data_IF_331819661334
#
_entry.id   IF_331819661334
#
_cell.length_a   1.000
_cell.length_b   1.000
_cell.length_c   1.000
_cell.angle_alpha   90.00
_cell.angle_beta   90.00
_cell.angle_gamma   90.00
#
_symmetry.space_group_name_H-M   'P 1'
#
loop_
_entity.id
_entity.type
_entity.pdbx_description
1 polymer ?
#
# COMPACT_ATOMS: atom_id res chain seq x y z
N UNK A 1 -48.93 -13.94 -54.02
CA UNK A 1 -48.26 -12.85 -52.90
C UNK A 1 -48.24 -13.87 -51.71
N UNK A 2 -46.62 -14.37 -51.59
CA UNK A 2 -46.21 -14.76 -50.57
C UNK A 2 -45.73 -13.65 -49.39
N UNK A 3 -46.28 -13.69 -48.25
CA UNK A 3 -45.62 -12.70 -47.22
C UNK A 3 -44.70 -14.31 -46.24
N UNK A 4 -43.46 -14.28 -46.13
CA UNK A 4 -42.66 -14.77 -45.34
C UNK A 4 -41.99 -13.71 -44.90
N UNK A 5 -41.82 -13.51 -43.34
CA UNK A 5 -40.87 -12.59 -42.63
C UNK A 5 -41.68 -12.98 -41.06
N UNK A 6 -41.44 -12.99 -39.77
CA UNK A 6 -39.50 -13.13 -39.78
C UNK A 6 -40.45 -13.29 -37.86
N UNK A 7 -39.71 -14.48 -37.47
CA UNK A 7 -39.84 -14.65 -36.10
C UNK A 7 -38.21 -14.56 -35.33
N UNK A 8 -38.14 -13.26 -35.04
CA UNK A 8 -36.92 -13.11 -34.26
C UNK A 8 -36.71 -13.85 -32.92
N UNK A 9 -35.91 -14.92 -33.03
CA UNK A 9 -35.87 -15.80 -32.08
C UNK A 9 -34.35 -15.13 -31.11
N UNK A 10 -35.10 -14.37 -29.72
CA UNK A 10 -34.44 -14.28 -28.70
C UNK A 10 -33.78 -14.98 -27.94
N UNK A 11 -32.94 -15.68 -28.09
CA UNK A 11 -32.27 -16.78 -27.52
C UNK A 11 -31.43 -16.41 -26.26
N UNK A 12 -32.07 -15.85 -25.04
CA UNK A 12 -32.07 -15.78 -23.85
C UNK A 12 -31.00 -16.87 -23.06
N UNK A 13 -29.97 -16.29 -23.51
CA UNK A 13 -28.41 -16.79 -22.48
C UNK A 13 -28.51 -16.05 -21.62
N UNK A 14 -28.94 -17.39 -20.65
CA UNK A 14 -29.26 -16.81 -19.00
C UNK A 14 -27.65 -18.04 -18.95
N UNK A 15 -26.89 -16.77 -18.57
CA UNK A 15 -25.43 -17.56 -18.46
C UNK A 15 -25.90 -18.14 -17.25
N UNK A 16 -24.98 -19.57 -17.03
CA UNK A 16 -25.25 -20.73 -16.06
C UNK A 16 -24.05 -19.87 -14.82
N UNK A 17 -24.56 -19.31 -13.90
CA UNK A 17 -23.92 -19.10 -12.52
C UNK A 17 -23.54 -20.18 -12.05
N UNK A 18 -22.32 -20.79 -12.28
CA UNK A 18 -21.55 -22.32 -11.48
C UNK A 18 -21.45 -21.72 -10.07
N UNK A 19 -22.32 -22.46 -8.76
CA UNK A 19 -22.14 -22.36 -7.73
C UNK A 19 -20.61 -22.35 -7.76
N UNK A 20 -20.49 -21.41 -6.38
CA UNK A 20 -19.19 -20.83 -6.13
C UNK A 20 -19.06 -21.66 -5.43
N UNK A 21 -17.90 -22.60 -5.80
CA UNK A 21 -16.68 -23.71 -4.95
C UNK A 21 -16.29 -22.88 -4.12
N UNK A 22 -16.96 -23.25 -2.83
CA UNK A 22 -16.01 -22.33 -1.68
C UNK A 22 -15.00 -23.12 -1.70
N UNK A 23 -13.67 -22.05 -1.27
CA UNK A 23 -12.13 -22.53 -1.25
C UNK A 23 -12.06 -23.00 0.28
N UNK A 24 -11.84 -24.21 0.50
CA UNK A 24 -12.11 -24.81 2.02
C UNK A 24 -10.32 -24.73 2.22
N UNK A 25 -9.39 -23.86 3.04
CA UNK A 25 -8.17 -23.98 3.36
C UNK A 25 -7.97 -25.09 4.82
N UNK A 26 -7.69 -25.60 4.35
CA UNK A 26 -7.01 -26.83 5.69
C UNK A 26 -7.14 -26.21 6.95
N UNK A 27 -7.20 -27.30 8.13
CA UNK A 27 -6.89 -26.21 9.59
C UNK A 27 -5.11 -26.06 9.39
N UNK A 28 -4.69 -25.04 10.39
CA UNK A 28 -3.54 -25.06 10.48
C UNK A 28 -2.79 -24.98 11.94
N UNK A 29 -2.13 -25.86 12.61
CA UNK A 29 -1.23 -25.05 13.79
C UNK A 29 -0.42 -23.88 13.60
N UNK A 30 -0.21 -22.93 14.32
CA UNK A 30 0.74 -21.88 14.11
C UNK A 30 1.92 -22.17 15.17
N UNK A 31 3.41 -22.02 14.91
CA UNK A 31 4.08 -22.17 15.93
C UNK A 31 4.08 -21.12 16.12
N UNK A 32 3.98 -20.52 17.40
CA UNK A 32 4.14 -18.37 17.95
C UNK A 32 4.47 -19.03 19.07
N UNK A 33 5.86 -18.06 19.33
CA UNK A 33 6.23 -17.69 20.59
C UNK A 33 6.64 -16.16 21.28
N UNK A 34 6.39 -16.43 22.14
CA UNK A 34 6.18 -15.42 22.76
C UNK A 34 7.87 -14.66 23.01
N UNK A 35 8.23 -13.61 22.66
CA UNK A 35 9.44 -12.91 22.94
C UNK A 35 9.66 -11.50 23.64
N UNK A 36 10.89 -11.26 24.06
CA UNK A 36 10.90 -10.11 24.69
C UNK A 36 11.10 -8.50 23.33
N UNK A 37 11.03 -7.24 23.86
CA UNK A 37 10.67 -6.23 22.80
C UNK A 37 12.03 -6.33 22.43
N UNK A 38 13.10 -6.52 22.80
CA UNK A 38 14.87 -6.21 22.47
C UNK A 38 15.41 -7.54 21.88
N UNK A 39 14.82 -8.76 21.77
CA UNK A 39 14.69 -9.60 20.69
C UNK A 39 14.22 -9.16 19.66
N UNK A 40 12.73 -9.12 19.28
CA UNK A 40 12.00 -8.54 17.89
C UNK A 40 12.69 -7.44 17.36
N UNK A 41 12.87 -6.42 18.67
CA UNK A 41 14.02 -5.32 17.79
C UNK A 41 15.20 -5.84 17.23
N UNK A 42 15.92 -6.62 17.70
CA UNK A 42 17.07 -7.30 17.21
C UNK A 42 16.52 -7.70 15.95
N UNK A 43 16.03 -8.75 16.13
CA UNK A 43 15.88 -9.67 14.86
C UNK A 43 15.37 -9.10 13.74
N UNK A 44 14.34 -7.95 13.80
CA UNK A 44 13.93 -7.24 12.84
C UNK A 44 15.01 -5.99 12.24
N UNK A 45 15.37 -5.66 12.65
CA UNK A 45 16.61 -5.01 12.72
C UNK A 45 17.94 -5.62 11.90
N UNK A 46 18.22 -6.81 12.67
CA UNK A 46 18.96 -8.11 11.57
C UNK A 46 18.78 -8.25 10.30
N UNK A 47 17.37 -8.22 10.13
CA UNK A 47 16.38 -8.78 8.83
C UNK A 47 16.15 -7.63 7.78
N UNK A 48 16.69 -5.82 8.20
CA UNK A 48 15.94 -4.89 7.48
C UNK A 48 17.35 -3.82 7.74
N UNK A 49 18.23 -5.06 7.83
CA UNK A 49 19.78 -3.92 7.45
C UNK A 49 19.61 -3.00 8.63
N UNK A 50 19.39 -2.92 9.84
CA UNK A 50 19.20 -1.75 10.93
C UNK A 50 18.11 -1.26 11.10
N UNK A 51 17.12 -1.24 10.22
CA UNK A 51 15.65 -0.87 9.97
C UNK A 51 15.65 0.23 8.55
N UNK A 52 16.83 0.20 7.80
CA UNK A 52 17.38 0.99 6.63
C UNK A 52 16.30 0.82 5.49
N UNK A 53 16.26 -0.61 5.41
CA UNK A 53 15.08 -0.95 4.16
C UNK A 53 13.83 -0.24 4.89
N UNK A 54 13.50 0.41 5.85
CA UNK A 54 11.62 0.79 6.22
C UNK A 54 11.73 2.00 5.93
N UNK A 55 10.88 2.24 5.53
CA UNK A 55 10.50 3.96 5.73
C UNK A 55 10.60 4.13 7.22
N UNK A 56 11.47 5.85 7.55
CA UNK A 56 11.78 5.98 8.86
C UNK A 56 10.63 6.41 9.88
N UNK A 57 9.41 7.31 9.14
CA UNK A 57 8.38 6.85 10.01
C UNK A 57 7.98 5.57 10.54
N UNK A 58 7.61 4.68 9.66
CA UNK A 58 7.28 3.42 9.63
C UNK A 58 8.08 2.95 11.27
N UNK A 59 9.31 2.62 10.56
CA UNK A 59 10.15 2.38 11.53
C UNK A 59 10.17 2.74 12.81
N UNK A 60 9.89 3.93 13.15
CA UNK A 60 10.29 4.85 14.48
C UNK A 60 8.65 4.57 14.78
N UNK A 61 7.66 4.29 13.97
CA UNK A 61 6.15 3.69 14.93
C UNK A 61 6.09 2.70 15.50
N UNK A 62 7.01 1.67 14.11
CA UNK A 62 6.76 0.20 14.97
C UNK A 62 7.71 0.01 15.80
N UNK A 63 8.93 0.62 16.11
CA UNK A 63 10.23 0.72 17.55
C UNK A 63 9.30 1.29 18.71
N UNK A 64 8.40 2.07 18.84
CA UNK A 64 8.00 2.73 20.24
C UNK A 64 7.01 1.80 19.81
N UNK A 65 5.94 1.13 19.71
CA UNK A 65 4.29 0.16 19.65
C UNK A 65 5.44 -0.93 20.17
N UNK A 66 6.46 -1.38 19.60
CA UNK A 66 6.61 -2.86 20.29
C UNK A 66 7.84 -2.84 21.73
N UNK A 67 8.63 -1.33 21.72
CA UNK A 67 8.78 -0.85 23.25
C UNK A 67 7.88 -0.75 24.20
N UNK A 68 6.69 -0.12 24.05
CA UNK A 68 5.41 -0.01 24.66
C UNK A 68 4.58 -0.49 25.27
N UNK A 69 5.16 -1.99 24.94
CA UNK A 69 4.44 -3.24 25.35
C UNK A 69 5.53 -4.41 26.13
N UNK A 70 5.01 -5.30 27.17
CA UNK A 70 5.81 -5.93 28.12
C UNK A 70 6.50 -7.27 27.25
N UNK A 71 5.84 -7.42 26.21
CA UNK A 71 6.11 -8.66 25.19
C UNK A 71 5.43 -8.49 24.04
N UNK A 72 5.98 -9.17 22.71
CA UNK A 72 5.22 -9.51 21.30
C UNK A 72 5.22 -11.24 21.14
N UNK A 73 4.93 -11.34 20.34
CA UNK A 73 4.35 -12.98 19.79
C UNK A 73 5.32 -12.65 18.33
N UNK A 74 6.05 -13.65 18.05
CA UNK A 74 7.26 -13.78 16.97
C UNK A 74 5.83 -15.02 16.24
N UNK A 75 5.82 -15.37 14.64
CA UNK A 75 5.40 -16.24 14.48
C UNK A 75 6.23 -16.75 13.01
N UNK A 76 5.97 -17.73 12.21
CA UNK A 76 6.54 -18.42 10.41
C UNK A 76 5.80 -19.03 10.11
N UNK A 77 5.37 -18.82 8.76
CA UNK A 77 4.76 -19.66 7.86
C UNK A 77 5.72 -20.08 6.55
N UNK A 78 5.87 -20.95 6.13
CA UNK A 78 6.61 -21.29 4.63
C UNK A 78 6.19 -20.69 3.53
N UNK A 79 6.90 -19.97 2.65
CA UNK A 79 6.67 -19.66 1.55
C UNK A 79 6.91 -20.64 0.42
N UNK A 80 5.85 -20.29 -0.45
CA UNK A 80 6.06 -21.39 -1.65
C UNK A 80 7.39 -21.28 -2.04
N UNK A 81 7.92 -22.31 -2.69
CA UNK A 81 9.12 -22.92 -3.79
C UNK A 81 9.11 -22.20 -4.77
N UNK A 82 8.25 -21.48 -5.69
CA UNK A 82 8.43 -20.88 -6.82
C UNK A 82 8.47 -19.27 -6.30
N UNK A 83 9.13 -18.67 -6.50
CA UNK A 83 9.44 -17.23 -6.44
C UNK A 83 8.59 -16.34 -6.52
N UNK A 84 8.17 -16.60 -8.40
CA UNK A 84 6.91 -15.64 -9.37
C UNK A 84 5.71 -15.73 -8.09
N UNK A 85 5.23 -16.68 -7.52
CA UNK A 85 4.25 -17.06 -6.72
C UNK A 85 4.68 -15.69 -5.59
N UNK A 86 5.93 -16.08 -4.82
CA UNK A 86 5.64 -15.57 -3.64
C UNK A 86 6.07 -13.37 -3.94
N UNK A 87 6.60 -13.38 -5.52
CA UNK A 87 6.40 -12.12 -5.78
C UNK A 87 4.68 -11.27 -5.81
N UNK A 88 4.27 -12.47 -6.29
CA UNK A 88 2.65 -12.03 -6.37
C UNK A 88 2.14 -11.87 -4.81
N UNK A 89 2.55 -13.03 -3.69
CA UNK A 89 1.80 -12.70 -2.70
C UNK A 89 2.21 -11.68 -1.77
N UNK A 90 3.50 -11.20 -2.07
CA UNK A 90 4.37 -9.45 -1.61
C UNK A 90 3.64 -8.68 -2.16
N UNK A 91 3.27 -9.09 -3.49
CA UNK A 91 2.57 -7.74 -4.48
C UNK A 91 3.72 -6.31 -4.53
N UNK A 92 3.39 -6.01 -5.31
CA UNK A 92 4.61 -4.87 -5.84
C UNK A 92 4.97 -3.65 -4.47
N UNK A 93 6.02 -4.01 -4.75
CA UNK A 93 6.94 -3.32 -3.24
C UNK A 93 6.45 -3.21 -2.16
N UNK A 94 5.88 -4.90 -1.83
CA UNK A 94 5.34 -5.31 -0.25
C UNK A 94 3.80 -4.50 0.06
N UNK A 95 2.91 -4.14 -1.05
CA UNK A 95 2.19 -3.86 -1.47
C UNK A 95 0.67 -4.67 -0.42
N UNK A 96 0.84 -5.57 -0.79
CA UNK A 96 0.03 -7.04 0.56
C UNK A 96 0.33 -7.29 1.50
N UNK A 97 1.69 -7.29 1.67
CA UNK A 97 2.14 -7.63 2.92
C UNK A 97 1.54 -5.95 3.85
N UNK A 98 2.34 -4.82 3.09
CA UNK A 98 1.29 -3.57 4.16
C UNK A 98 -0.07 -3.39 4.17
N UNK A 99 -0.62 -4.10 3.48
CA UNK A 99 -2.24 -4.38 3.46
C UNK A 99 -2.53 -5.14 4.35
N UNK A 100 -2.08 -6.40 4.55
CA UNK A 100 -2.55 -7.29 5.70
C UNK A 100 -1.84 -6.90 7.17
N UNK A 101 -0.84 -5.96 7.10
CA UNK A 101 -0.08 -5.30 8.30
C UNK A 101 -0.98 -4.63 8.90
N UNK A 102 -1.77 -3.41 8.21
CA UNK A 102 -2.33 -2.36 8.68
C UNK A 102 -3.71 -3.16 9.05
N UNK A 103 -4.36 -3.87 8.05
CA UNK A 103 -5.83 -4.32 8.04
C UNK A 103 -5.98 -5.47 9.81
N UNK A 104 -4.76 -6.46 9.84
CA UNK A 104 -4.97 -7.00 11.02
C UNK A 104 -4.26 -6.37 12.22
N UNK A 105 -3.41 -5.33 12.30
CA UNK A 105 -2.80 -4.71 13.50
C UNK A 105 -1.49 -5.39 13.46
N UNK A 106 -1.03 -6.48 12.66
CA UNK A 106 0.47 -6.75 13.23
C UNK A 106 1.59 -5.55 13.10
N UNK A 107 2.23 -5.51 13.95
CA UNK A 107 3.41 -4.86 13.84
C UNK A 107 4.08 -5.20 12.59
N UNK A 108 4.66 -6.10 12.17
CA UNK A 108 5.76 -6.02 10.94
C UNK A 108 5.37 -7.19 10.21
N UNK A 109 5.64 -7.39 9.08
CA UNK A 109 5.60 -8.50 8.25
C UNK A 109 6.44 -8.57 7.21
N UNK A 110 7.75 -9.82 7.59
CA UNK A 110 8.56 -9.69 6.54
C UNK A 110 9.25 -10.97 5.62
N UNK A 111 9.47 -10.81 4.61
CA UNK A 111 9.48 -12.37 3.69
C UNK A 111 11.44 -12.30 4.60
N UNK A 112 11.83 -13.26 4.62
CA UNK A 112 13.09 -14.13 4.19
C UNK A 112 13.80 -14.52 3.43
N UNK A 113 14.17 -13.85 1.97
CA UNK A 113 14.65 -15.03 0.97
C UNK A 113 15.34 -16.33 1.65
N UNK A 114 16.39 -15.82 2.22
CA UNK A 114 17.09 -17.18 2.64
C UNK A 114 16.34 -18.31 3.26
N UNK A 115 15.56 -17.78 3.96
CA UNK A 115 14.64 -19.06 4.97
C UNK A 115 13.38 -19.69 3.82
N UNK A 116 13.35 -19.08 3.32
CA UNK A 116 11.52 -18.49 2.60
C UNK A 116 10.53 -19.09 3.55
N UNK A 117 11.05 -18.04 4.25
CA UNK A 117 9.47 -17.79 5.09
C UNK A 117 8.92 -16.51 5.30
N UNK A 118 7.94 -16.30 5.35
CA UNK A 118 7.24 -15.39 6.07
C UNK A 118 7.24 -15.06 7.75
N UNK A 119 7.71 -13.76 8.08
CA UNK A 119 7.64 -13.89 9.61
C UNK A 119 6.76 -12.57 9.94
N UNK A 120 6.35 -13.14 11.04
CA UNK A 120 5.50 -11.96 11.38
C UNK A 120 5.65 -11.62 12.94
N UNK A 121 5.35 -10.33 13.94
CA UNK A 121 5.81 -9.61 15.01
C UNK A 121 4.07 -8.86 15.34
N UNK A 122 3.72 -9.40 16.58
CA UNK A 122 2.66 -8.53 16.91
C UNK A 122 2.21 -8.94 17.85
N UNK A 123 0.80 -8.91 18.46
CA UNK A 123 -0.10 -9.32 19.45
C UNK A 123 -0.36 -11.01 19.07
N UNK A 124 -0.70 -11.93 19.71
CA UNK A 124 -1.19 -12.98 19.40
C UNK A 124 -2.23 -13.38 18.34
N UNK A 125 -3.15 -12.52 18.69
CA UNK A 125 -4.20 -12.99 17.71
C UNK A 125 -4.10 -11.95 15.97
N UNK A 126 -3.41 -10.93 16.18
CA UNK A 126 -3.40 -10.30 15.39
C UNK A 126 -2.15 -11.27 14.42
N UNK A 127 -1.58 -11.44 14.94
CA UNK A 127 -0.72 -12.49 14.10
C UNK A 127 -0.97 -13.94 13.84
N UNK A 128 -2.20 -14.39 14.16
CA UNK A 128 -2.98 -15.80 13.53
C UNK A 128 -3.87 -15.40 12.45
N UNK A 129 -4.49 -14.22 12.58
CA UNK A 129 -5.48 -13.37 11.14
C UNK A 129 -4.54 -12.65 10.70
N UNK A 130 -3.18 -12.26 10.33
CA UNK A 130 -2.20 -12.09 9.43
C UNK A 130 -1.93 -13.32 8.70
N UNK A 131 -1.47 -14.67 9.71
CA UNK A 131 -0.78 -15.82 9.08
C UNK A 131 -2.10 -16.67 8.62
N UNK A 132 -3.06 -16.61 8.62
CA UNK A 132 -4.24 -16.83 7.43
C UNK A 132 -4.79 -15.86 6.61
N UNK A 133 -4.47 -15.01 6.23
CA UNK A 133 -5.02 -13.92 5.33
C UNK A 133 -3.17 -14.59 4.37
N UNK A 134 -2.66 -14.56 4.65
CA UNK A 134 -1.18 -14.94 3.73
C UNK A 134 -1.06 -15.90 3.79
N UNK A 135 -1.77 -16.87 4.16
CA UNK A 135 -1.70 -18.55 3.70
C UNK A 135 -3.27 -18.34 2.70
N UNK A 136 -4.14 -17.93 2.81
CA UNK A 136 -5.22 -18.28 2.17
C UNK A 136 -4.75 -17.60 0.83
N UNK A 137 -3.63 -16.44 0.50
CA UNK A 137 -3.31 -16.15 -0.24
C UNK A 137 -2.51 -17.31 -1.13
N UNK A 138 -1.78 -18.14 -0.39
CA UNK A 138 -0.94 -19.18 -0.86
C UNK A 138 -1.23 -20.02 -1.52
N UNK A 139 -2.74 -20.56 -0.97
CA UNK A 139 -3.43 -21.69 -1.20
C UNK A 139 -4.03 -21.12 -2.69
N UNK A 140 -4.22 -20.01 -2.60
CA UNK A 140 -5.35 -19.41 -3.99
C UNK A 140 -4.22 -19.22 -5.17
N UNK A 141 -3.05 -18.97 -4.67
CA UNK A 141 -2.09 -18.51 -6.06
C UNK A 141 -1.49 -19.75 -6.56
N UNK A 142 -1.33 -20.75 -5.47
CA UNK A 142 -0.99 -22.26 -5.66
C UNK A 142 -1.98 -23.33 -6.71
N UNK A 143 -3.20 -23.12 -6.22
CA UNK A 143 -4.28 -24.29 -6.53
C UNK A 143 -4.47 -23.46 -7.81
N UNK A 144 -4.25 -22.44 -8.58
CA UNK A 144 -4.82 -21.73 -9.84
C UNK A 144 -5.59 -21.18 -9.75
N UNK A 145 -6.66 -20.82 -8.62
CA UNK A 145 -7.37 -19.97 -8.31
C UNK A 145 -7.25 -18.58 -8.58
N UNK A 146 -6.70 -18.32 -9.44
CA UNK A 146 -6.63 -16.40 -9.75
C UNK A 146 -8.06 -16.26 -9.78
N UNK A 147 -8.65 -15.67 -8.89
CA UNK A 147 -9.86 -14.97 -8.88
C UNK A 147 -9.66 -13.64 -9.89
N UNK A 148 -10.27 -13.85 -11.08
CA UNK A 148 -10.44 -12.70 -12.00
C UNK A 148 -10.59 -11.06 -11.23
N UNK A 149 -10.92 -11.07 -10.11
CA UNK A 149 -10.86 -9.89 -9.50
C UNK A 149 -9.63 -9.54 -9.01
N UNK A 150 -8.90 -10.34 -8.50
CA UNK A 150 -7.53 -9.65 -8.05
C UNK A 150 -6.69 -8.96 -9.13
N UNK A 151 -6.97 -9.55 -10.09
CA UNK A 151 -6.33 -9.70 -11.56
C UNK A 151 -6.73 -7.72 -11.76
N UNK A 152 -8.13 -7.76 -11.81
CA UNK A 152 -8.74 -7.35 -12.38
C UNK A 152 -8.25 -5.70 -11.31
N UNK A 153 -8.42 -5.87 -10.20
CA UNK A 153 -7.92 -4.30 -8.63
C UNK A 153 -6.59 -4.19 -9.46
N UNK A 154 -5.95 -5.18 -9.71
CA UNK A 154 -4.31 -4.98 -9.68
C UNK A 154 -4.07 -4.18 -11.02
N UNK A 155 -4.74 -4.57 -12.31
CA UNK A 155 -4.65 -3.65 -13.51
C UNK A 155 -5.73 -2.34 -13.74
N UNK A 156 -6.61 -1.90 -12.98
CA UNK A 156 -7.15 -1.08 -12.79
C UNK A 156 -6.26 -0.01 -11.58
N UNK A 157 -6.01 -0.56 -10.80
CA UNK A 157 -4.75 0.17 -9.88
C UNK A 157 -3.15 0.68 -10.65
N UNK A 158 -2.91 -0.63 -11.56
CA UNK A 158 -1.94 0.30 -12.43
C UNK A 158 -2.24 1.47 -13.76
N UNK A 159 -3.52 1.29 -14.36
CA UNK A 159 -3.85 2.06 -15.37
C UNK A 159 -4.16 3.49 -14.57
N UNK A 160 -4.59 3.32 -13.20
CA UNK A 160 -5.18 4.60 -12.76
C UNK A 160 -3.94 5.21 -12.20
N UNK A 161 -2.94 4.44 -11.73
CA UNK A 161 -1.23 4.88 -11.52
C UNK A 161 -0.50 5.68 -12.99
N UNK A 162 -0.62 4.86 -13.67
CA UNK A 162 -0.20 5.21 -15.12
C UNK A 162 -0.85 6.76 -15.70
N UNK A 163 -2.13 7.34 -15.65
CA UNK A 163 -3.12 8.46 -15.72
C UNK A 163 -2.17 8.85 -14.74
N UNK A 164 -2.09 9.10 -13.41
CA UNK A 164 -1.71 9.97 -12.89
C UNK A 164 -0.44 10.26 -13.33
N UNK A 165 0.70 9.46 -13.14
CA UNK A 165 1.91 9.85 -13.64
C UNK A 165 1.83 10.79 -14.95
N UNK A 166 1.11 10.51 -15.99
CA UNK A 166 1.21 11.21 -17.63
C UNK A 166 0.51 12.80 -17.27
N UNK A 167 -0.63 12.60 -16.49
CA UNK A 167 -1.11 14.02 -15.88
C UNK A 167 -0.20 14.86 -14.80
N UNK A 168 0.54 13.89 -14.08
CA UNK A 168 1.78 14.79 -13.08
C UNK A 168 2.34 15.57 -14.14
N UNK A 169 3.30 14.76 -15.67
CA UNK A 169 4.20 14.71 -16.56
C UNK A 169 3.50 16.21 -17.55
N UNK A 170 2.49 15.93 -17.77
CA UNK A 170 1.83 16.94 -18.41
C UNK A 170 1.59 18.56 -18.08
N UNK A 171 1.43 18.67 -16.35
CA UNK A 171 1.37 19.54 -15.73
C UNK A 171 2.51 20.33 -15.04
N UNK A 172 3.91 19.55 -15.23
CA UNK A 172 4.97 19.82 -15.19
C UNK A 172 5.57 20.73 -16.12
N UNK A 173 5.18 19.96 -17.72
CA UNK A 173 5.05 20.49 -19.08
C UNK A 173 5.12 22.10 -19.25
N UNK A 174 3.55 21.91 -18.66
CA UNK A 174 2.73 23.06 -18.76
C UNK A 174 3.18 24.13 -17.90
N UNK A 175 4.20 23.72 -17.04
CA UNK A 175 4.66 24.86 -15.88
C UNK A 175 6.17 25.29 -16.64
N UNK A 176 6.82 24.82 -16.91
CA UNK A 176 7.87 24.55 -17.51
C UNK A 176 8.10 25.66 -19.02
N UNK A 177 6.38 25.79 -19.47
CA UNK A 177 6.67 26.29 -20.45
C UNK A 177 6.10 27.99 -20.26
N UNK A 178 5.20 27.80 -19.21
CA UNK A 178 4.75 28.91 -18.57
C UNK A 178 6.58 29.90 -17.54
N UNK A 179 6.92 29.35 -17.15
CA UNK A 179 8.63 29.67 -16.84
C UNK A 179 9.71 30.38 -17.92
N UNK A 180 9.17 29.29 -19.34
CA UNK A 180 10.15 29.62 -20.01
C UNK A 180 9.14 31.38 -20.75
N UNK A 181 8.57 31.26 -20.93
CA UNK A 181 7.39 32.46 -21.49
C UNK A 181 7.61 33.86 -20.95
N UNK A 182 7.84 33.57 -19.38
CA UNK A 182 7.78 34.35 -18.08
C UNK A 182 9.57 34.71 -18.26
N UNK A 183 10.45 34.02 -18.52
CA UNK A 183 12.00 34.84 -18.92
C UNK A 183 12.16 35.62 -20.21
N UNK A 184 11.14 35.55 -21.59
CA UNK A 184 11.01 36.20 -22.27
C UNK A 184 10.53 37.26 -22.38
N UNK A 185 9.77 37.88 -21.67
CA UNK A 185 8.31 38.97 -21.53
C UNK A 185 9.73 40.28 -21.17
N UNK A 186 9.81 41.05 -21.78
CA UNK A 186 9.87 41.82 -21.40
C UNK A 186 10.05 43.21 -20.24
N UNK A 187 10.94 42.83 -19.63
CA UNK A 187 11.31 43.28 -17.81
C UNK A 187 10.48 45.14 -18.38
N UNK A 188 9.43 45.53 -18.58
CA UNK A 188 8.35 46.81 -18.46
C UNK A 188 8.93 47.49 -17.07
N UNK A 189 10.47 48.54 -17.37
CA UNK A 189 10.80 49.11 -16.15
C UNK A 189 9.69 50.31 -15.86
N UNK A 190 8.28 49.61 -15.10
CA UNK A 190 7.68 50.64 -15.24
C UNK A 190 8.23 51.87 -13.34
N UNK A 191 9.06 52.93 -14.19
CA UNK A 191 9.11 53.77 -13.06
C UNK A 191 8.54 54.21 -12.34
N UNK A 192 7.45 53.36 -11.58
CA UNK A 192 6.48 54.03 -10.59
C UNK A 192 7.40 54.52 -9.61
N UNK A 193 8.17 55.64 -8.85
CA UNK A 193 8.51 56.24 -7.85
C UNK A 193 7.31 56.05 -6.65
N UNK A 194 7.64 54.96 -5.83
CA UNK A 194 6.69 55.00 -4.87
C UNK A 194 7.41 54.86 -3.88
N UNK A 195 7.07 56.48 -3.17
CA UNK A 195 7.39 57.00 -1.82
C UNK A 195 7.42 55.73 -0.61
N UNK A 196 8.74 55.91 -0.17
CA UNK A 196 8.37 55.14 0.88
C UNK A 196 8.08 55.50 2.50
N UNK A 197 7.19 55.87 2.31
CA UNK A 197 6.94 56.74 3.88
C UNK A 197 5.78 55.68 4.57
N UNK A 198 5.18 54.64 3.97
CA UNK A 198 3.53 54.10 4.72
C UNK A 198 3.77 52.45 4.33
N UNK A 199 3.49 52.29 5.40
CA UNK A 199 3.19 50.78 6.08
C UNK A 199 4.52 49.93 6.40
N UNK A 200 4.96 50.26 7.93
CA UNK A 200 5.82 49.68 8.57
C UNK A 200 4.82 48.81 10.03
N UNK A 201 4.00 49.03 9.82
CA UNK A 201 3.40 48.10 10.79
C UNK A 201 2.25 46.88 9.48
N UNK A 202 2.82 45.75 9.57
CA UNK A 202 1.75 44.51 9.80
C UNK A 202 2.46 42.63 9.55
N UNK A 203 3.79 42.71 10.12
CA UNK A 203 4.46 41.44 9.62
C UNK A 203 5.05 41.05 11.39
N UNK A 204 3.96 40.75 11.71
CA UNK A 204 4.17 39.73 13.12
C UNK A 204 3.16 39.29 13.83
N UNK A 205 2.60 37.74 12.68
CA UNK A 205 2.05 36.59 13.31
C UNK A 205 1.31 36.08 11.88
N UNK A 206 2.31 35.15 11.17
CA UNK A 206 1.11 34.30 10.99
C UNK A 206 2.06 32.80 11.85
N UNK A 207 1.31 32.35 12.90
CA UNK A 207 1.48 31.03 13.19
C UNK A 207 1.59 29.73 11.92
N UNK A 208 2.74 29.21 11.52
CA UNK A 208 2.98 27.91 10.86
C UNK A 208 3.00 26.65 12.32
N UNK A 209 1.81 26.86 12.59
CA UNK A 209 2.31 25.58 13.83
C UNK A 209 1.03 24.87 13.77
N UNK A 210 0.01 25.13 12.78
CA UNK A 210 -1.21 24.41 12.97
C UNK A 210 -1.80 23.41 11.60
N UNK A 211 -0.88 23.50 10.53
CA UNK A 211 -1.02 22.37 9.30
C UNK A 211 0.15 21.43 9.51
N UNK A 212 0.81 20.67 10.61
CA UNK A 212 0.99 19.31 10.36
C UNK A 212 0.64 18.20 11.32
N UNK A 213 -0.43 18.76 12.18
CA UNK A 213 -1.25 18.01 12.88
C UNK A 213 -2.54 16.93 12.21
N UNK A 214 -2.92 17.69 10.92
CA UNK A 214 -4.13 17.12 10.32
C UNK A 214 -3.67 15.92 9.25
N UNK A 215 -2.85 16.14 8.65
CA UNK A 215 -2.33 14.65 7.86
C UNK A 215 -2.19 13.31 8.84
N UNK A 216 -1.40 12.95 9.92
CA UNK A 216 -1.24 11.78 10.23
C UNK A 216 -2.96 11.50 11.36
N UNK A 217 -3.61 12.18 11.33
CA UNK A 217 -4.95 11.67 11.74
C UNK A 217 -5.74 10.51 10.73
N UNK A 218 -5.53 10.78 9.69
CA UNK A 218 -6.35 10.13 8.19
C UNK A 218 -5.59 8.76 7.91
N UNK A 219 -4.80 8.38 8.26
CA UNK A 219 -3.92 6.91 7.98
C UNK A 219 -3.88 6.08 8.93
N UNK A 220 -3.62 6.67 10.14
CA UNK A 220 -3.31 5.67 11.69
C UNK A 220 -4.46 5.95 13.15
N UNK A 221 -5.45 5.93 13.62
CA UNK A 221 -5.81 5.61 14.69
C UNK A 221 -5.21 4.99 15.67
#
# INVERSE_FOLDING_TARGET
MSQQQEQTVFEETAAVMNPTKKFVVAPMRYDLMIITQDQALMTIASLTRGFHDLPFEFAQWMQYDIRSRPYTTFGYIPAPPNEAIVKKIIGYKGHYLKLTTQRHRVDFIWHNAGTNQFHFWGDRMCCIRAMNEIRYRICKLVEGHLDPEIEQETKEFHEARAATQEARAATQEARATQEAAAETAPVFLNDTQQDPSVCLEAILTLDINDEITAVNSKYYP
#
